data_IF_421474098374
#
_entry.id   IF_421474098374
#
_cell.length_a   1.000
_cell.length_b   1.000
_cell.length_c   1.000
_cell.angle_alpha   90.00
_cell.angle_beta   90.00
_cell.angle_gamma   90.00
#
_symmetry.space_group_name_H-M   'P 1'
#
loop_
_entity.id
_entity.type
_entity.pdbx_description
1 polymer ?
#
# COMPACT_ATOMS: atom_id res chain seq x y z
N UNK A 1 -13.27 20.22 -21.00
CA UNK A 1 -12.20 19.45 -21.51
C UNK A 1 -12.30 18.57 -21.92
N UNK A 2 -12.58 17.70 -23.25
CA UNK A 2 -12.12 16.75 -23.19
C UNK A 2 -10.94 15.93 -22.91
N UNK A 3 -11.35 14.94 -21.92
CA UNK A 3 -9.95 14.33 -21.57
C UNK A 3 -9.87 13.00 -22.89
N UNK A 4 -8.55 12.88 -23.45
CA UNK A 4 -7.84 12.16 -24.42
C UNK A 4 -8.39 10.97 -24.01
N UNK A 5 -8.49 9.57 -24.83
CA UNK A 5 -8.70 8.45 -24.40
C UNK A 5 -7.75 7.81 -23.82
N UNK A 6 -6.37 8.35 -23.87
CA UNK A 6 -5.91 7.31 -23.27
C UNK A 6 -5.30 8.18 -21.93
N UNK A 7 -5.93 9.55 -21.41
CA UNK A 7 -5.83 9.92 -20.19
C UNK A 7 -7.24 9.55 -19.38
N UNK A 8 -7.93 9.19 -19.97
CA UNK A 8 -9.24 8.82 -19.50
C UNK A 8 -9.14 7.51 -19.04
N UNK A 9 -8.81 6.76 -19.88
CA UNK A 9 -8.13 5.04 -19.63
C UNK A 9 -7.52 4.71 -18.24
N UNK A 10 -5.78 5.65 -18.65
CA UNK A 10 -5.05 5.62 -17.09
C UNK A 10 -6.20 5.79 -15.88
N UNK A 11 -7.01 7.08 -15.57
CA UNK A 11 -7.28 7.44 -14.67
C UNK A 11 -8.28 6.37 -14.35
N UNK A 12 -9.11 5.44 -15.26
CA UNK A 12 -10.12 4.56 -14.85
C UNK A 12 -9.07 3.52 -14.48
N UNK A 13 -7.85 2.96 -14.98
CA UNK A 13 -7.25 1.80 -14.35
C UNK A 13 -6.32 2.31 -12.99
N UNK A 14 -6.08 3.74 -12.73
CA UNK A 14 -5.48 3.98 -11.19
C UNK A 14 -7.02 4.04 -10.44
N UNK A 15 -7.99 4.36 -10.84
CA UNK A 15 -9.31 4.60 -10.01
C UNK A 15 -9.78 2.84 -9.41
N UNK A 16 -9.60 1.82 -10.45
CA UNK A 16 -9.68 0.59 -10.23
C UNK A 16 -9.15 -0.12 -9.64
N UNK A 17 -7.60 0.28 -9.62
CA UNK A 17 -6.94 -0.01 -8.36
C UNK A 17 -7.04 0.38 -7.08
N UNK A 18 -6.82 1.71 -7.07
CA UNK A 18 -7.23 2.25 -6.01
C UNK A 18 -8.52 1.73 -4.83
N UNK A 19 -9.89 1.45 -5.76
CA UNK A 19 -10.66 1.00 -5.40
C UNK A 19 -10.45 -0.45 -4.51
N UNK A 20 -9.28 -1.74 -5.63
CA UNK A 20 -8.93 -3.23 -5.24
C UNK A 20 -8.36 -2.94 -3.88
N UNK A 21 -7.16 -1.77 -3.83
CA UNK A 21 -5.97 -1.48 -2.63
C UNK A 21 -6.75 -1.03 -1.81
N UNK A 22 -7.94 -0.61 -1.66
CA UNK A 22 -8.30 0.54 -0.30
C UNK A 22 -9.16 -0.67 0.45
N UNK A 23 -10.34 -1.47 -0.31
CA UNK A 23 -11.84 -1.87 0.34
C UNK A 23 -11.10 -3.37 -0.09
N UNK A 24 -10.69 -3.81 -1.36
CA UNK A 24 -10.17 -5.15 -1.29
C UNK A 24 -8.99 -6.03 0.47
N UNK A 25 -7.70 -5.39 -0.10
CA UNK A 25 -6.79 -5.45 0.50
C UNK A 25 -7.18 -5.43 2.16
N UNK A 26 -7.72 -4.21 2.08
CA UNK A 26 -8.05 -3.90 3.77
C UNK A 26 -9.63 -4.86 4.57
N UNK A 27 -10.11 -5.06 3.94
CA UNK A 27 -11.46 -5.74 4.23
C UNK A 27 -10.94 -7.28 4.19
N UNK A 28 -10.01 -8.07 3.12
CA UNK A 28 -9.46 -9.20 3.26
C UNK A 28 -8.55 -9.60 4.74
N UNK A 29 -7.26 -8.19 4.58
CA UNK A 29 -6.67 -7.95 6.33
C UNK A 29 -6.99 -8.38 7.11
N UNK A 30 -8.45 -7.61 7.57
CA UNK A 30 -9.40 -7.31 8.76
C UNK A 30 -10.10 -8.49 8.91
N UNK A 31 -10.91 -8.78 8.12
CA UNK A 31 -11.17 -10.23 7.90
C UNK A 31 -10.36 -11.45 8.73
N UNK A 32 -9.09 -11.29 7.87
CA UNK A 32 -8.20 -12.71 8.13
C UNK A 32 -7.94 -12.38 9.69
N UNK A 33 -7.51 -10.99 10.31
CA UNK A 33 -7.11 -10.93 11.17
C UNK A 33 -8.22 -11.29 12.79
N UNK A 34 -9.56 -10.97 12.56
CA UNK A 34 -10.56 -11.29 13.33
C UNK A 34 -10.37 -13.21 13.12
N UNK A 35 -11.10 -13.37 11.97
CA UNK A 35 -10.96 -14.64 11.65
C UNK A 35 -9.48 -15.82 12.80
N UNK A 36 -8.80 -14.93 12.62
CA UNK A 36 -7.82 -15.67 13.11
C UNK A 36 -8.17 -15.96 15.09
N UNK A 37 -8.18 -14.11 15.38
CA UNK A 37 -8.48 -13.90 16.79
C UNK A 37 -9.35 -14.83 17.27
N UNK A 38 -10.63 -15.03 16.70
CA UNK A 38 -11.62 -15.70 16.65
C UNK A 38 -11.09 -17.26 16.51
N UNK A 39 -10.68 -17.82 15.67
CA UNK A 39 -10.34 -19.31 15.59
C UNK A 39 -9.25 -19.58 17.28
N UNK A 40 -8.55 -18.68 17.39
CA UNK A 40 -7.26 -18.80 18.79
C UNK A 40 -8.46 -18.62 20.17
N UNK A 41 -9.21 -17.96 20.00
CA UNK A 41 -10.48 -17.90 21.12
C UNK A 41 -10.42 -19.43 21.45
N UNK A 42 -10.59 -20.05 20.41
CA UNK A 42 -11.61 -21.15 20.64
C UNK A 42 -10.58 -22.82 20.77
N UNK A 43 -9.44 -22.21 20.05
CA UNK A 43 -8.53 -23.55 19.84
C UNK A 43 -7.15 -23.47 19.95
N UNK A 44 -6.12 -24.21 20.39
CA UNK A 44 -4.58 -23.98 20.79
C UNK A 44 -4.03 -23.45 18.79
N UNK A 45 -3.53 -22.23 18.79
CA UNK A 45 -2.75 -22.20 17.59
C UNK A 45 -1.51 -22.52 17.50
N UNK A 46 -0.60 -23.59 17.44
CA UNK A 46 0.24 -23.83 16.73
C UNK A 46 0.64 -22.62 15.56
N UNK A 47 1.79 -22.69 16.44
CA UNK A 47 3.21 -21.43 16.31
C UNK A 47 3.63 -21.20 14.67
N UNK A 48 3.49 -22.41 13.55
CA UNK A 48 3.57 -22.52 12.13
C UNK A 48 2.35 -21.87 11.78
N UNK A 49 1.20 -22.01 12.24
CA UNK A 49 -0.34 -21.37 11.60
C UNK A 49 -0.10 -19.51 11.85
N UNK A 50 0.61 -18.99 13.19
CA UNK A 50 0.98 -17.98 13.05
C UNK A 50 1.69 -17.62 11.77
N UNK A 51 3.17 -18.04 11.91
CA UNK A 51 3.88 -18.00 10.71
C UNK A 51 3.53 -17.78 9.38
N UNK A 52 2.60 -18.69 9.15
CA UNK A 52 1.94 -18.67 7.58
C UNK A 52 0.91 -17.45 7.26
N UNK A 53 0.26 -17.71 8.26
CA UNK A 53 -0.68 -16.40 8.39
C UNK A 53 0.17 -14.42 8.32
N UNK A 54 1.41 -14.47 9.13
CA UNK A 54 2.10 -13.56 8.97
C UNK A 54 2.71 -13.74 7.80
N UNK A 55 2.90 -14.26 7.12
CA UNK A 55 3.73 -14.64 5.60
C UNK A 55 2.82 -14.69 4.51
N UNK A 56 1.47 -14.70 4.98
CA UNK A 56 0.80 -14.47 3.89
C UNK A 56 -0.05 -13.07 4.03
N UNK A 57 -0.31 -12.33 4.67
CA UNK A 57 -0.67 -10.91 4.65
C UNK A 57 0.87 -10.19 4.35
N UNK A 58 1.62 -10.49 4.16
CA UNK A 58 3.18 -9.88 3.66
C UNK A 58 3.05 -10.24 2.05
N UNK A 59 3.18 -11.53 2.14
CA UNK A 59 2.63 -11.36 0.29
C UNK A 59 1.55 -11.01 -0.57
N UNK A 60 0.60 -10.91 0.32
CA UNK A 60 -0.63 -9.65 -0.13
C UNK A 60 -0.17 -8.38 -0.46
N UNK A 61 0.76 -7.81 1.30
CA UNK A 61 0.99 -6.14 0.87
C UNK A 61 1.94 -6.62 -0.24
N UNK A 62 3.04 -7.09 -0.57
CA UNK A 62 3.70 -7.18 -1.14
C UNK A 62 3.54 -7.19 -2.84
N UNK A 63 2.50 -8.13 -3.04
CA UNK A 63 1.97 -8.37 -4.58
C UNK A 63 1.37 -7.24 -4.72
N UNK A 64 0.72 -6.25 -4.02
CA UNK A 64 -0.39 -5.28 -4.35
C UNK A 64 0.45 -4.04 -4.54
N UNK A 65 1.78 -3.61 -3.71
CA UNK A 65 2.60 -2.58 -3.88
C UNK A 65 3.62 -2.75 -5.41
N UNK A 66 3.70 -4.25 -5.77
CA UNK A 66 4.32 -4.61 -7.26
C UNK A 66 3.29 -3.96 -8.41
N UNK A 67 1.51 -4.60 -8.08
CA UNK A 67 1.16 -4.20 -9.05
C UNK A 67 0.99 -2.68 -9.27
N UNK A 68 1.32 -1.91 -8.05
CA UNK A 68 1.16 -0.13 -8.50
C UNK A 68 1.87 0.21 -8.54
N UNK A 69 3.24 -0.49 -8.74
CA UNK A 69 4.34 -0.13 -9.21
C UNK A 69 4.54 -0.61 -10.78
N UNK A 70 4.26 -1.59 -11.12
CA UNK A 70 3.91 -2.15 -12.32
C UNK A 70 2.70 -1.51 -13.13
N UNK A 71 1.67 -0.64 -13.09
CA UNK A 71 1.03 0.60 -13.16
C UNK A 71 1.51 1.25 -13.58
N UNK A 72 2.25 1.98 -12.61
CA UNK A 72 2.49 3.54 -12.50
C UNK A 72 3.98 3.13 -13.62
N UNK A 73 4.70 2.16 -13.54
CA UNK A 73 5.83 2.53 -14.69
C UNK A 73 5.44 2.36 -16.25
N UNK A 74 3.77 1.99 -16.38
CA UNK A 74 3.02 1.84 -17.55
C UNK A 74 3.04 3.34 -18.22
N UNK A 75 2.68 4.36 -16.56
CA UNK A 75 1.82 5.63 -17.37
C UNK A 75 3.16 6.26 -17.46
N UNK A 76 4.28 6.21 -16.32
CA UNK A 76 4.77 7.48 -16.39
C UNK A 76 6.27 7.54 -17.61
N UNK A 77 6.48 7.91 -18.62
CA UNK A 77 7.29 8.08 -19.50
C UNK A 77 8.42 8.77 -19.76
N UNK A 78 8.87 9.42 -18.41
CA UNK A 78 10.08 10.09 -18.05
C UNK A 78 10.87 9.22 -17.35
N UNK A 79 12.58 9.74 -18.04
CA UNK A 79 13.42 8.47 -17.59
C UNK A 79 13.64 8.78 -15.53
N UNK A 80 13.83 10.10 -15.34
CA UNK A 80 14.14 11.03 -14.36
C UNK A 80 13.00 9.99 -13.35
N UNK A 81 11.53 10.16 -14.03
CA UNK A 81 10.47 9.79 -13.06
C UNK A 81 10.24 8.79 -12.51
N UNK A 82 10.69 7.45 -13.83
CA UNK A 82 10.68 5.96 -13.63
C UNK A 82 11.90 5.71 -12.47
N UNK A 83 12.67 6.22 -12.79
CA UNK A 83 13.93 6.21 -11.79
C UNK A 83 13.76 6.28 -10.05
N UNK A 84 12.98 7.34 -9.92
CA UNK A 84 12.38 7.96 -8.84
C UNK A 84 11.54 6.86 -8.37
N UNK A 85 10.53 6.43 -9.33
CA UNK A 85 9.45 5.50 -9.10
C UNK A 85 10.35 4.26 -8.71
N UNK A 86 11.33 3.67 -8.93
CA UNK A 86 11.79 2.64 -8.30
C UNK A 86 12.66 2.98 -7.30
N UNK A 87 13.13 3.97 -7.06
CA UNK A 87 13.39 4.34 -5.74
C UNK A 87 12.54 4.10 -4.73
N UNK A 88 11.14 4.76 -4.78
CA UNK A 88 10.03 4.89 -3.91
C UNK A 88 9.75 3.36 -3.73
N UNK A 89 9.34 2.28 -4.67
CA UNK A 89 8.82 1.09 -4.29
C UNK A 89 10.27 0.33 -3.65
N UNK A 90 11.25 0.37 -3.71
CA UNK A 90 12.32 0.26 -3.21
C UNK A 90 12.46 0.67 -1.85
N UNK A 91 11.85 2.14 -1.60
CA UNK A 91 11.82 2.45 -0.01
C UNK A 91 10.87 1.72 0.76
N UNK A 92 9.89 1.75 0.16
CA UNK A 92 8.49 0.99 0.55
C UNK A 92 9.41 -0.26 1.17
N UNK A 93 9.53 -1.18 -0.02
CA UNK A 93 9.86 -2.92 0.34
C UNK A 93 10.84 -2.61 1.70
N UNK A 94 12.03 -1.79 1.65
CA UNK A 94 12.47 -1.50 2.84
C UNK A 94 11.80 -1.63 4.09
N UNK A 95 10.90 -0.13 4.56
CA UNK A 95 10.19 -0.55 5.24
C UNK A 95 9.00 -1.28 5.31
N UNK A 96 8.35 -2.41 4.81
CA UNK A 96 7.47 -3.11 4.90
C UNK A 96 8.53 -4.73 5.19
N UNK A 97 9.51 -5.10 5.06
CA UNK A 97 11.12 -5.93 5.43
C UNK A 97 11.18 -5.01 6.33
N UNK A 98 11.44 -4.35 7.55
CA UNK A 98 11.73 -3.61 8.39
C UNK A 98 10.18 -4.16 9.72
N UNK A 99 9.36 -3.67 8.90
CA UNK A 99 8.07 -4.26 9.61
C UNK A 99 7.86 -5.75 9.99
N UNK A 100 8.20 -6.43 8.99
CA UNK A 100 7.99 -8.39 8.89
C UNK A 100 8.92 -8.84 9.55
N UNK A 101 10.66 -8.10 9.71
CA UNK A 101 11.21 -8.81 10.39
C UNK A 101 11.35 -8.38 11.72
N UNK A 102 10.85 -7.29 11.89
CA UNK A 102 10.00 -7.01 13.24
C UNK A 102 9.03 -7.89 13.84
N UNK A 103 8.00 -8.25 13.44
CA UNK A 103 6.93 -9.24 13.62
C UNK A 103 7.45 -10.80 13.62
N UNK A 104 8.14 -11.01 12.59
CA UNK A 104 8.91 -12.58 13.08
C UNK A 104 9.70 -12.73 14.27
N UNK A 105 10.35 -11.55 14.71
CA UNK A 105 11.62 -11.41 15.74
C UNK A 105 10.52 -11.83 16.98
N UNK A 106 9.35 -10.62 16.97
CA UNK A 106 8.70 -10.37 17.95
C UNK A 106 8.13 -11.22 18.40
N UNK A 107 7.23 -12.51 17.68
CA UNK A 107 6.30 -13.02 17.75
C UNK A 107 7.20 -14.49 18.22
N UNK A 108 8.42 -15.03 17.52
CA UNK A 108 9.05 -16.37 17.39
C UNK A 108 10.49 -16.21 18.09
N UNK A 109 10.73 -15.31 18.84
CA UNK A 109 12.44 -15.60 19.33
C UNK A 109 12.28 -15.08 20.81
N UNK A 110 11.52 -14.61 21.15
CA UNK A 110 11.66 -13.83 22.32
C UNK A 110 10.86 -13.95 23.57
N UNK A 111 10.47 -15.38 24.61
CA UNK A 111 10.50 -15.57 25.57
C UNK A 111 10.01 -14.22 27.30
N UNK A 112 11.35 -13.12 26.76
CA UNK A 112 11.00 -11.91 27.50
C UNK A 112 9.82 -11.02 26.84
N UNK A 113 9.19 -10.45 27.74
CA UNK A 113 8.25 -9.25 27.29
C UNK A 113 8.68 -8.18 27.04
N UNK A 114 8.39 -7.60 25.71
CA UNK A 114 8.88 -6.63 23.99
C UNK A 114 9.83 -5.38 25.41
N UNK A 115 10.77 -5.02 24.42
CA UNK A 115 11.06 -3.68 25.11
C UNK A 115 10.27 -2.32 23.62
N UNK A 116 9.65 -1.79 25.08
CA UNK A 116 9.09 -0.61 24.22
C UNK A 116 9.73 0.17 22.88
N UNK A 117 11.07 0.34 22.95
CA UNK A 117 12.18 0.76 22.29
C UNK A 117 12.06 -0.14 20.88
N UNK A 118 12.20 -1.40 21.02
CA UNK A 118 12.17 -2.31 19.51
C UNK A 118 11.13 -1.87 18.86
N UNK A 119 9.63 -1.98 19.44
CA UNK A 119 8.59 -1.51 19.04
C UNK A 119 8.80 0.48 18.24
N UNK A 120 8.89 1.00 18.79
CA UNK A 120 9.16 2.56 18.35
C UNK A 120 10.03 2.76 17.57
N UNK A 121 11.20 1.76 17.01
CA UNK A 121 12.39 1.87 16.31
C UNK A 121 11.34 1.25 15.06
N UNK A 122 10.58 0.12 14.62
CA UNK A 122 9.77 -0.53 13.97
C UNK A 122 8.54 0.46 13.13
N UNK A 123 8.05 1.29 14.18
CA UNK A 123 7.27 2.33 13.76
C UNK A 123 8.14 3.03 13.06
N UNK A 124 9.46 3.81 13.66
CA UNK A 124 9.86 4.81 13.61
C UNK A 124 10.72 5.14 11.77
N UNK A 125 10.82 3.25 11.37
CA UNK A 125 11.47 2.93 10.07
C UNK A 125 10.17 3.07 9.19
N UNK A 126 9.11 2.46 9.45
CA UNK A 126 8.13 2.44 8.94
C UNK A 126 7.16 4.11 8.47
N UNK A 127 7.19 4.63 9.34
CA UNK A 127 6.67 5.76 9.29
C UNK A 127 7.38 6.66 8.51
N UNK A 128 9.17 6.58 8.69
CA UNK A 128 9.88 7.16 8.10
C UNK A 128 9.41 7.37 6.07
N UNK A 129 9.63 5.45 6.16
CA UNK A 129 9.35 5.06 4.43
C UNK A 129 8.50 5.54 4.28
N UNK A 130 7.02 5.66 4.71
CA UNK A 130 5.86 6.13 4.48
C UNK A 130 5.97 7.76 3.94
N UNK A 131 6.87 8.78 4.85
CA UNK A 131 6.82 10.02 4.37
C UNK A 131 8.31 10.46 3.77
N UNK A 132 9.01 9.30 3.19
CA UNK A 132 10.02 9.53 2.16
C UNK A 132 9.11 9.40 0.36
N UNK A 133 8.36 7.94 1.11
CA UNK A 133 7.37 7.82 -0.45
C UNK A 133 6.66 8.82 -0.42
N UNK A 134 6.29 9.57 0.27
CA UNK A 134 5.32 11.14 -0.13
C UNK A 134 6.09 12.13 -0.54
N UNK A 135 7.12 11.66 0.29
CA UNK A 135 7.95 13.48 -0.64
C UNK A 135 8.34 13.13 -1.67
N UNK A 136 8.89 11.88 -2.46
CA UNK A 136 9.05 11.33 -3.47
C UNK A 136 7.64 11.20 -4.48
N UNK A 137 6.93 10.80 -4.06
CA UNK A 137 5.23 11.21 -5.34
C UNK A 137 5.37 12.78 -5.59
N UNK A 138 5.51 13.75 -4.88
CA UNK A 138 5.60 14.80 -5.23
C UNK A 138 6.76 15.39 -6.21
N UNK A 139 8.23 14.69 -5.86
CA UNK A 139 8.95 14.71 -6.99
C UNK A 139 9.01 14.66 -8.42
N UNK A 140 7.98 13.25 -8.42
CA UNK A 140 8.12 12.26 -9.50
C UNK A 140 7.39 13.09 -10.09
N UNK A 141 5.72 13.75 -9.35
CA UNK A 141 4.74 14.49 -10.35
C UNK A 141 5.43 15.87 -10.65
N UNK A 142 6.73 16.43 -10.51
CA UNK A 142 7.31 17.26 -11.17
C UNK A 142 7.74 17.14 -12.10
N UNK A 143 8.34 15.82 -12.31
CA UNK A 143 9.24 15.72 -13.33
C UNK A 143 8.40 14.42 -14.39
N UNK A 144 7.28 14.10 -14.20
CA UNK A 144 6.00 13.63 -15.03
C UNK A 144 4.55 14.00 -14.89
N UNK A 145 4.11 14.47 -15.60
CA UNK A 145 2.33 15.26 -15.46
C UNK A 145 1.52 14.15 -15.76
N UNK A 146 1.84 13.06 -16.00
CA UNK A 146 0.92 11.95 -15.79
C UNK A 146 0.85 10.82 -14.59
N UNK A 147 2.26 11.34 -13.53
CA UNK A 147 1.68 10.29 -12.39
C UNK A 147 0.88 11.52 -11.39
N UNK A 148 0.04 10.63 -11.09
CA UNK A 148 -1.33 11.19 -10.36
C UNK A 148 -0.60 10.58 -8.80
N UNK A 149 -0.58 11.62 -7.73
CA UNK A 149 -1.03 11.48 -6.25
C UNK A 149 -1.87 11.17 -5.60
N UNK A 150 -1.82 10.73 -4.44
CA UNK A 150 -3.39 9.96 -4.02
C UNK A 150 -4.36 11.79 -3.52
N UNK A 151 -3.46 12.56 -3.34
CA UNK A 151 -4.23 14.22 -3.28
C UNK A 151 -5.27 14.00 -4.79
N UNK A 152 -4.34 13.66 -6.15
CA UNK A 152 -5.18 14.03 -7.07
C UNK A 152 -6.07 12.99 -7.31
N UNK A 153 -6.00 11.43 -6.96
CA UNK A 153 -6.51 9.99 -6.87
C UNK A 153 -7.96 10.73 -6.43
N UNK A 154 -8.22 11.37 -5.00
CA UNK A 154 -8.97 11.62 -4.15
C UNK A 154 -9.96 13.26 -4.65
N UNK A 155 -9.27 14.05 -5.79
CA UNK A 155 -9.67 15.33 -6.17
C UNK A 155 -10.91 14.76 -7.53
N UNK A 156 -9.68 13.47 -8.26
CA UNK A 156 -10.80 13.28 -9.46
C UNK A 156 -12.05 12.32 -9.25
N UNK A 157 -12.13 11.52 -7.70
CA UNK A 157 -13.04 10.82 -7.62
C UNK A 157 -14.40 11.73 -6.65
N UNK A 158 -13.92 12.61 -6.24
CA UNK A 158 -14.79 14.01 -6.16
C UNK A 158 -15.20 14.17 -6.86
N UNK A 159 -14.85 15.27 -7.94
CA UNK A 159 -15.19 15.56 -9.14
C UNK A 159 -15.94 14.53 -9.63
N UNK A 160 -15.73 13.24 -9.91
CA UNK A 160 -16.76 12.28 -10.63
C UNK A 160 -18.29 11.76 -9.79
N UNK A 161 -17.97 12.37 -8.49
CA UNK A 161 -19.42 11.97 -7.46
C UNK A 161 -20.22 13.24 -7.67
N UNK A 162 -19.88 14.39 -7.92
CA UNK A 162 -20.30 15.69 -8.21
C UNK A 162 -21.10 15.85 -9.53
N UNK A 163 -20.39 14.90 -10.28
CA UNK A 163 -20.92 14.93 -11.68
C UNK A 163 -21.97 14.14 -11.80
N UNK A 164 -21.84 12.83 -11.44
CA UNK A 164 -23.22 11.53 -11.39
C UNK A 164 -23.90 12.55 -10.52
N UNK A 165 -23.70 13.36 -9.57
CA UNK A 165 -25.61 13.97 -9.04
C UNK A 165 -25.90 14.68 -9.73
N UNK A 166 -24.87 15.65 -10.46
CA UNK A 166 -25.37 16.56 -11.67
C UNK A 166 -26.36 16.17 -12.94
N UNK A 167 -25.88 15.12 -12.99
CA UNK A 167 -26.54 14.04 -14.41
C UNK A 167 -27.43 13.04 -13.55
N UNK A 168 -28.17 12.85 -12.22
CA UNK A 168 -29.08 12.35 -12.22
C UNK A 168 -30.20 12.51 -10.57
N UNK A 169 -29.76 13.92 -10.91
CA UNK A 169 -30.69 14.73 -9.99
C UNK A 169 -31.36 15.03 -10.87
#
# INVERSE_FOLDING_TARGET
>A
MELSPQTKQQIDTVLRMDKWTSWGVGIFVVAAIIGMLTYASYWEMPDSFFLIFIFSIFSLVITTEMMRFRMWRRFVKNEKARKLLTLRYTASLFGLVALGFYGIVAFNQTQQPQSFQAFLLSQAFFWGATFFGKWLDRIIQKHDGNYLTNQDIKAIKEAREIEKEERYG
#
